data_IF_124451447045
#
_entry.id   IF_124451447045
#
_cell.length_a   1.000
_cell.length_b   1.000
_cell.length_c   1.000
_cell.angle_alpha   90.00
_cell.angle_beta   90.00
_cell.angle_gamma   90.00
#
_symmetry.space_group_name_H-M   'P 1'
#
loop_
_entity.id
_entity.type
_entity.pdbx_description
1 polymer ?
#
# COMPACT_ATOMS: atom_id res chain seq x y z
N UNK A 1 -29.12 20.39 -18.94
CA UNK A 1 -27.77 21.48 -18.27
C UNK A 1 -27.17 20.13 -18.33
N UNK A 2 -26.17 20.38 -19.30
CA UNK A 2 -24.84 19.22 -19.40
C UNK A 2 -24.00 19.79 -18.13
N UNK A 3 -23.74 18.62 -17.27
CA UNK A 3 -22.93 19.05 -15.88
C UNK A 3 -21.61 19.74 -16.02
N UNK A 4 -21.10 20.76 -16.14
CA UNK A 4 -20.23 20.66 -16.25
C UNK A 4 -19.26 21.10 -15.26
N UNK A 5 -19.39 20.64 -14.30
CA UNK A 5 -19.06 20.88 -12.81
C UNK A 5 -17.73 19.39 -12.88
N UNK A 6 -17.68 18.30 -13.74
CA UNK A 6 -16.77 16.98 -13.79
C UNK A 6 -15.95 17.19 -14.36
N UNK A 7 -15.49 18.19 -15.07
CA UNK A 7 -14.33 19.11 -15.20
C UNK A 7 -13.14 19.53 -13.88
N UNK A 8 -14.26 20.38 -13.49
CA UNK A 8 -14.18 21.61 -12.80
C UNK A 8 -13.62 20.38 -11.10
N UNK A 9 -14.29 19.06 -11.23
CA UNK A 9 -13.58 18.58 -9.67
C UNK A 9 -12.19 17.81 -10.81
N UNK A 10 -12.25 16.99 -11.30
CA UNK A 10 -10.67 16.90 -11.86
C UNK A 10 -10.20 18.18 -11.85
N UNK A 11 -9.97 18.74 -12.19
CA UNK A 11 -8.90 20.10 -12.11
C UNK A 11 -8.71 20.43 -11.05
N UNK A 12 -9.33 20.42 -10.31
CA UNK A 12 -9.13 20.53 -8.56
C UNK A 12 -8.42 19.39 -7.95
N UNK A 13 -8.42 18.17 -8.30
CA UNK A 13 -8.09 16.80 -7.53
C UNK A 13 -6.56 17.13 -8.19
N UNK A 14 -6.03 17.47 -9.35
CA UNK A 14 -5.03 17.80 -9.52
C UNK A 14 -4.02 19.29 -9.11
N UNK A 15 -5.22 20.11 -8.49
CA UNK A 15 -4.59 21.93 -8.16
C UNK A 15 -4.07 21.49 -6.81
N UNK A 16 -4.96 21.24 -5.94
CA UNK A 16 -4.37 20.91 -4.58
C UNK A 16 -2.92 20.04 -3.79
N UNK A 17 -2.14 20.94 -3.31
CA UNK A 17 -1.05 20.53 -3.19
C UNK A 17 -1.31 19.69 -1.97
N UNK A 18 -0.69 18.92 -0.83
CA UNK A 18 -0.84 18.67 0.35
C UNK A 18 -0.45 19.79 1.21
N UNK A 19 0.33 21.00 0.74
CA UNK A 19 0.45 22.53 1.48
C UNK A 19 -1.25 23.26 1.66
N UNK A 20 -2.10 22.91 0.40
CA UNK A 20 -3.04 23.52 0.28
C UNK A 20 -4.56 22.96 1.30
N UNK A 21 -4.33 22.11 1.51
CA UNK A 21 -5.69 21.45 2.53
C UNK A 21 -5.05 21.31 4.17
N UNK A 22 -3.92 21.22 4.66
CA UNK A 22 -3.34 21.37 5.67
C UNK A 22 -3.32 22.66 6.36
N UNK A 23 -3.74 23.93 5.65
CA UNK A 23 -3.68 25.57 5.97
C UNK A 23 -4.23 26.16 7.44
N UNK A 24 -5.78 24.94 7.62
CA UNK A 24 -6.16 25.04 8.85
C UNK A 24 -7.91 23.80 8.78
N UNK A 25 -8.54 23.32 9.90
CA UNK A 25 -9.33 22.35 10.03
C UNK A 25 -10.17 22.48 8.95
N UNK A 26 -11.00 24.34 9.28
CA UNK A 26 -11.78 24.18 8.34
C UNK A 26 -11.76 23.98 6.77
N UNK A 27 -10.47 24.27 6.29
CA UNK A 27 -9.73 24.15 4.94
C UNK A 27 -10.24 22.74 4.71
N UNK A 28 -9.42 21.89 5.77
CA UNK A 28 -9.21 20.52 6.00
C UNK A 28 -10.68 19.38 5.49
N UNK A 29 -11.43 20.09 6.50
CA UNK A 29 -13.28 19.52 6.27
C UNK A 29 -13.32 19.61 5.11
N UNK A 30 -13.57 20.83 4.71
CA UNK A 30 -14.19 21.08 3.18
C UNK A 30 -13.46 19.89 2.35
N UNK A 31 -12.39 20.06 2.18
CA UNK A 31 -11.62 19.04 1.43
C UNK A 31 -11.89 17.73 1.64
N UNK A 32 -11.64 17.40 3.04
CA UNK A 32 -12.38 15.88 3.35
C UNK A 32 -13.96 15.65 2.66
N UNK A 33 -14.68 16.38 3.30
CA UNK A 33 -16.14 16.18 3.11
C UNK A 33 -16.33 15.76 1.45
N UNK A 34 -15.81 16.69 0.86
CA UNK A 34 -15.98 16.73 -0.84
C UNK A 34 -14.82 15.52 -1.78
N UNK A 35 -13.86 14.69 -0.80
CA UNK A 35 -13.41 14.07 -1.39
C UNK A 35 -12.90 12.57 -1.29
N UNK A 36 -13.48 12.55 0.25
CA UNK A 36 -13.71 11.27 1.28
C UNK A 36 -15.20 10.57 0.39
N UNK A 37 -14.23 8.69 -0.11
CA UNK A 37 -15.37 8.19 -0.64
C UNK A 37 -14.99 8.38 -1.81
N UNK A 38 -14.41 9.45 -2.81
CA UNK A 38 -14.57 9.79 -3.88
C UNK A 38 -13.71 9.12 -4.68
N UNK A 39 -13.65 8.26 -6.01
CA UNK A 39 -12.88 7.41 -6.78
C UNK A 39 -12.10 8.38 -7.41
N UNK A 40 -10.95 9.21 -6.75
CA UNK A 40 -9.91 10.33 -7.43
C UNK A 40 -9.21 10.05 -8.44
N UNK A 41 -8.41 8.75 -8.52
CA UNK A 41 -8.15 7.69 -9.66
C UNK A 41 -9.03 6.94 -10.03
N UNK A 42 -9.25 7.03 -11.57
CA UNK A 42 -10.10 6.27 -12.07
C UNK A 42 -8.95 5.50 -13.01
N UNK A 43 -8.75 4.62 -13.12
CA UNK A 43 -7.82 3.83 -14.40
C UNK A 43 -8.79 4.06 -15.69
N UNK A 44 -9.03 4.61 -16.04
CA UNK A 44 -9.96 4.81 -17.34
C UNK A 44 -9.09 5.20 -18.49
N UNK A 45 -8.64 4.47 -19.47
CA UNK A 45 -8.11 4.66 -20.85
C UNK A 45 -7.06 3.20 -20.59
N UNK A 46 -5.50 4.16 -20.60
CA UNK A 46 -4.21 3.53 -21.15
C UNK A 46 -4.16 2.33 -20.22
N UNK A 47 -4.27 2.54 -19.06
CA UNK A 47 -3.63 1.62 -17.76
C UNK A 47 -5.23 0.39 -17.18
N UNK A 48 -6.00 0.50 -18.17
CA UNK A 48 -7.17 -0.44 -17.72
C UNK A 48 -6.66 -2.25 -17.52
N UNK A 49 -6.24 -2.78 -18.55
CA UNK A 49 -5.43 -3.39 -19.41
C UNK A 49 -4.43 -4.18 -18.20
N UNK A 50 -3.39 -3.05 -17.91
CA UNK A 50 -2.55 -3.21 -17.12
C UNK A 50 -2.66 -2.97 -15.20
N UNK A 51 -3.93 -2.20 -15.29
CA UNK A 51 -4.48 -2.77 -13.54
C UNK A 51 -5.30 -3.84 -13.73
N UNK A 52 -5.74 -4.50 -14.66
CA UNK A 52 -6.18 -6.07 -14.58
C UNK A 52 -5.25 -7.38 -14.89
N UNK A 53 -4.40 -7.15 -15.21
CA UNK A 53 -2.92 -8.00 -15.27
C UNK A 53 -2.16 -7.94 -13.95
N UNK A 54 -1.95 -6.65 -13.25
CA UNK A 54 -1.40 -6.29 -11.88
C UNK A 54 -2.73 -7.06 -10.62
N UNK A 55 -4.09 -6.49 -10.69
CA UNK A 55 -4.70 -7.59 -9.75
C UNK A 55 -4.88 -9.05 -10.21
N UNK A 56 -4.74 -9.71 -11.51
CA UNK A 56 -4.92 -11.03 -11.72
C UNK A 56 -3.60 -11.74 -11.73
N UNK A 57 -2.34 -10.80 -10.90
CA UNK A 57 -0.88 -11.19 -10.41
C UNK A 57 -0.18 -11.44 -11.85
N UNK A 58 -0.55 -11.41 -13.25
CA UNK A 58 0.17 -11.73 -14.23
C UNK A 58 1.46 -10.98 -14.48
N UNK A 59 1.75 -9.95 -13.73
CA UNK A 59 2.63 -8.73 -13.44
C UNK A 59 3.49 -8.99 -12.69
N UNK A 60 3.53 -9.62 -11.21
CA UNK A 60 4.30 -10.53 -10.27
C UNK A 60 5.51 -10.65 -11.02
N UNK A 61 5.87 -10.86 -12.41
CA UNK A 61 7.38 -11.16 -12.69
C UNK A 61 7.98 -9.73 -12.54
N UNK A 62 7.55 -8.50 -12.16
CA UNK A 62 8.18 -7.63 -12.39
C UNK A 62 8.01 -7.51 -11.59
N UNK A 63 7.64 -8.01 -10.20
CA UNK A 63 8.02 -7.58 -8.71
C UNK A 63 9.54 -7.98 -8.32
N UNK A 64 10.22 -7.42 -7.45
CA UNK A 64 11.61 -7.56 -6.84
C UNK A 64 11.22 -8.70 -5.40
N UNK A 65 12.19 -9.48 -6.13
CA UNK A 65 12.34 -10.59 -4.74
C UNK A 65 13.46 -10.39 -3.60
N UNK A 66 12.95 -10.01 -2.39
CA UNK A 66 13.48 -9.99 -1.64
C UNK A 66 14.89 -10.69 -1.80
N UNK A 67 15.75 -10.20 -1.66
CA UNK A 67 17.72 -10.79 -1.60
C UNK A 67 17.96 -11.25 -0.22
N UNK A 68 17.34 -11.16 0.98
CA UNK A 68 17.45 -11.32 2.35
C UNK A 68 17.45 -13.28 2.51
N UNK A 69 18.40 -13.67 3.21
CA UNK A 69 18.11 -14.97 3.65
C UNK A 69 18.21 -15.17 4.75
N UNK A 70 16.74 -15.60 5.22
CA UNK A 70 16.55 -15.93 6.42
C UNK A 70 16.71 -17.19 6.75
N UNK A 71 17.17 -17.34 7.70
CA UNK A 71 18.32 -18.51 8.22
C UNK A 71 18.12 -18.81 9.85
N UNK A 72 17.13 -18.25 10.27
CA UNK A 72 17.10 -18.49 11.67
C UNK A 72 15.45 -17.95 12.58
N UNK A 73 14.94 -18.28 12.91
CA UNK A 73 13.44 -18.19 13.83
C UNK A 73 13.98 -18.00 15.07
N UNK A 74 13.55 -16.96 15.46
CA UNK A 74 13.89 -16.24 16.90
C UNK A 74 12.39 -15.98 17.78
N UNK A 75 12.07 -16.83 18.63
CA UNK A 75 11.21 -16.60 19.31
C UNK A 75 11.07 -15.58 20.95
N UNK A 76 10.00 -14.72 20.85
CA UNK A 76 10.34 -13.57 21.83
C UNK A 76 9.35 -14.26 22.61
N UNK A 77 9.23 -14.47 24.07
CA UNK A 77 8.35 -14.32 25.07
C UNK A 77 7.81 -12.64 25.97
N UNK A 78 6.61 -12.62 25.54
CA UNK A 78 6.53 -11.38 26.85
C UNK A 78 6.40 -11.74 28.28
N UNK A 79 7.33 -10.61 28.98
CA UNK A 79 7.57 -10.85 30.07
C UNK A 79 6.93 -9.34 31.18
N UNK A 80 6.20 -9.50 31.44
CA UNK A 80 5.38 -7.88 32.04
C UNK A 80 5.46 -7.01 31.63
N UNK A 81 6.23 -6.19 31.25
CA UNK A 81 6.80 -4.59 30.59
C UNK A 81 7.54 -5.11 29.21
N UNK A 82 8.79 -5.99 29.01
CA UNK A 82 8.88 -6.32 27.51
C UNK A 82 9.34 -7.46 27.20
N UNK A 83 9.59 -7.56 26.18
CA UNK A 83 10.05 -8.71 24.78
C UNK A 83 10.97 -9.47 25.38
N UNK A 84 11.31 -10.36 25.69
CA UNK A 84 12.67 -11.21 25.81
C UNK A 84 12.81 -12.24 24.60
N UNK A 85 14.38 -12.23 24.19
CA UNK A 85 14.05 -13.60 23.22
C UNK A 85 14.52 -15.17 23.75
N UNK A 86 13.82 -15.76 23.98
CA UNK A 86 13.89 -17.32 24.56
C UNK A 86 14.39 -18.18 23.45
N UNK A 87 14.44 -18.21 22.58
CA UNK A 87 14.74 -19.16 21.63
C UNK A 87 15.35 -18.78 20.52
N UNK A 88 16.34 -19.75 20.16
CA UNK A 88 16.84 -19.50 18.50
C UNK A 88 17.04 -20.72 18.31
N UNK A 89 16.40 -20.95 16.67
CA UNK A 89 16.48 -22.58 16.15
C UNK A 89 17.06 -21.74 14.53
N UNK A 90 17.83 -22.61 14.00
CA UNK A 90 18.21 -22.78 12.50
C UNK A 90 16.66 -23.07 11.76
N UNK A 91 16.46 -22.51 10.85
CA UNK A 91 15.75 -23.21 9.68
C UNK A 91 15.77 -24.38 8.97
N UNK A 92 15.47 -25.08 8.83
CA UNK A 92 15.34 -26.29 8.18
C UNK A 92 15.17 -26.44 6.32
N UNK A 93 16.16 -26.74 5.87
CA UNK A 93 15.68 -26.80 4.49
C UNK A 93 14.53 -26.69 3.79
N UNK A 94 13.31 -26.97 4.37
CA UNK A 94 12.00 -26.96 3.96
C UNK A 94 11.39 -25.28 4.39
N UNK A 95 11.57 -24.94 5.47
CA UNK A 95 10.99 -23.78 6.16
C UNK A 95 12.10 -22.28 5.38
N UNK A 96 13.44 -22.81 5.28
CA UNK A 96 14.29 -21.93 4.18
C UNK A 96 13.51 -21.69 2.63
N UNK A 97 13.28 -22.72 1.88
CA UNK A 97 12.51 -22.34 0.96
C UNK A 97 10.78 -22.02 0.95
N UNK A 98 9.94 -22.34 2.18
CA UNK A 98 8.70 -21.40 2.53
C UNK A 98 9.08 -20.03 2.84
N UNK A 99 10.38 -19.49 3.10
CA UNK A 99 10.46 -18.41 4.04
C UNK A 99 11.06 -17.05 2.90
N UNK A 100 12.16 -17.75 2.47
CA UNK A 100 13.02 -16.74 1.15
C UNK A 100 12.42 -16.47 0.12
N UNK A 101 13.07 -15.93 -0.81
CA UNK A 101 12.81 -15.98 -1.95
C UNK A 101 11.11 -15.14 -2.15
N UNK A 102 10.65 -14.84 -1.32
CA UNK A 102 9.48 -14.01 -1.37
C UNK A 102 9.47 -12.74 -2.22
N UNK A 103 7.98 -12.46 -2.97
CA UNK A 103 8.46 -10.59 -3.90
C UNK A 103 8.21 -9.82 -2.39
N UNK A 104 8.39 -9.01 -2.73
CA UNK A 104 8.80 -7.15 -1.71
C UNK A 104 7.21 -7.53 -1.75
N UNK A 105 6.28 -7.60 -0.85
CA UNK A 105 4.88 -7.06 -0.98
C UNK A 105 5.28 -5.49 -0.79
N UNK A 106 4.62 -4.57 -1.33
CA UNK A 106 4.28 -3.79 -1.31
C UNK A 106 2.80 -3.40 -0.15
N UNK A 107 3.43 -2.66 0.63
CA UNK A 107 2.37 -2.67 1.78
C UNK A 107 0.83 -1.96 1.22
N UNK A 108 -0.13 -2.99 0.80
CA UNK A 108 -1.35 -2.28 0.57
C UNK A 108 -1.95 -1.75 1.51
N UNK A 109 -1.79 -0.20 0.99
CA UNK A 109 -2.39 0.91 2.06
C UNK A 109 -4.01 -0.19 2.40
N UNK A 110 -4.70 -0.46 3.90
CA UNK A 110 -5.90 -0.92 4.10
C UNK A 110 -6.53 0.30 3.56
N UNK A 111 -7.63 -0.24 3.03
CA UNK A 111 -9.19 0.60 2.42
C UNK A 111 -9.99 1.12 3.68
#
# INVERSE_FOLDING_TARGET
RQNNNKELYEMAKYSGKDSDYLINQKVFDAFYKSLKGKQILVYSGLFKEARKKLKDGDLDYLKEIDPTEYVYQIFYMWNQKEYLASEIFDLTDEEKREVNQKMINEIEEEK
#
